data_IF_778457599197
#
_entry.id   IF_778457599197
#
_cell.length_a   1.000
_cell.length_b   1.000
_cell.length_c   1.000
_cell.angle_alpha   90.00
_cell.angle_beta   90.00
_cell.angle_gamma   90.00
#
_symmetry.space_group_name_H-M   'P 1'
#
loop_
_entity.id
_entity.type
_entity.pdbx_description
1 polymer ?
#
# COMPACT_ATOMS: atom_id res chain seq x y z
N UNK A 1 -41.02 -32.39 10.38
CA UNK A 1 -40.67 -30.65 10.66
C UNK A 1 -39.39 -30.52 11.49
N UNK A 2 -39.02 -31.25 12.28
CA UNK A 2 -37.89 -30.85 12.75
C UNK A 2 -36.17 -31.33 12.12
N UNK A 3 -36.46 -32.41 11.47
CA UNK A 3 -35.35 -32.38 10.63
C UNK A 3 -34.98 -31.32 8.67
N UNK A 4 -36.37 -30.69 8.99
CA UNK A 4 -36.55 -29.66 7.86
C UNK A 4 -35.75 -28.20 8.34
N UNK A 5 -36.38 -27.79 9.29
CA UNK A 5 -35.40 -26.69 10.05
C UNK A 5 -34.16 -27.43 10.73
N UNK A 6 -33.38 -28.33 10.97
CA UNK A 6 -32.34 -28.54 10.96
C UNK A 6 -31.81 -28.77 10.04
N UNK A 7 -32.34 -28.69 8.82
CA UNK A 7 -31.64 -28.72 7.72
C UNK A 7 -31.36 -27.06 7.24
N UNK A 8 -32.16 -26.38 7.18
CA UNK A 8 -32.08 -25.17 6.78
C UNK A 8 -30.92 -24.43 8.40
N UNK A 9 -30.86 -24.78 9.39
CA UNK A 9 -29.92 -24.15 10.07
C UNK A 9 -29.24 -24.82 10.16
N UNK A 10 -28.65 -25.57 9.46
CA UNK A 10 -27.32 -26.43 8.98
C UNK A 10 -26.59 -25.66 7.50
N UNK A 11 -27.36 -25.41 7.01
CA UNK A 11 -27.29 -24.86 5.89
C UNK A 11 -26.87 -23.12 5.67
N UNK A 12 -27.33 -22.63 6.88
CA UNK A 12 -27.13 -20.96 7.11
C UNK A 12 -25.61 -20.93 7.65
N UNK A 13 -24.50 -21.08 7.74
CA UNK A 13 -23.45 -20.67 7.59
C UNK A 13 -23.21 -19.12 7.74
N UNK A 14 -22.47 -18.46 8.57
CA UNK A 14 -22.86 -17.52 8.77
C UNK A 14 -22.63 -16.28 7.65
N UNK A 15 -21.65 -17.21 6.39
CA UNK A 15 -21.52 -16.47 5.20
C UNK A 15 -23.26 -16.64 4.44
N UNK A 16 -23.85 -17.49 4.38
CA UNK A 16 -25.16 -17.72 3.52
C UNK A 16 -25.85 -16.85 4.31
N UNK A 17 -26.13 -16.29 5.86
CA UNK A 17 -26.56 -16.00 6.11
C UNK A 17 -26.08 -14.51 5.98
N UNK A 18 -25.02 -13.82 5.86
CA UNK A 18 -24.58 -12.40 5.61
C UNK A 18 -24.83 -12.25 4.11
N UNK A 19 -24.89 -13.50 3.08
CA UNK A 19 -24.83 -12.75 1.92
C UNK A 19 -26.28 -12.57 1.55
N UNK A 20 -27.08 -13.57 2.10
CA UNK A 20 -29.13 -13.23 2.42
C UNK A 20 -28.89 -12.14 2.64
N UNK A 21 -28.71 -11.82 3.92
CA UNK A 21 -29.23 -10.18 4.31
C UNK A 21 -28.71 -9.22 3.56
N UNK A 22 -27.60 -8.91 2.90
CA UNK A 22 -26.83 -8.59 1.59
C UNK A 22 -28.02 -8.43 0.68
N UNK A 23 -28.63 -9.44 -0.38
CA UNK A 23 -29.20 -9.66 -0.85
C UNK A 23 -30.60 -9.23 -0.96
N UNK A 24 -31.65 -9.29 0.59
CA UNK A 24 -32.43 -8.51 1.15
C UNK A 24 -32.42 -6.71 0.39
N UNK A 25 -31.02 -6.53 1.62
CA UNK A 25 -30.92 -5.27 1.19
C UNK A 25 -31.30 -4.38 -0.02
N UNK A 26 -30.29 -5.45 -0.65
CA UNK A 26 -30.04 -4.66 -2.23
C UNK A 26 -31.57 -4.88 -3.02
N UNK A 27 -32.09 -6.57 -2.98
CA UNK A 27 -33.67 -6.07 -3.34
C UNK A 27 -34.25 -4.91 -2.90
N UNK A 28 -34.16 -4.61 -1.55
CA UNK A 28 -35.19 -3.80 -1.06
C UNK A 28 -34.87 -2.55 -1.86
N UNK A 29 -33.37 -2.16 -1.91
CA UNK A 29 -32.60 -0.76 -2.60
C UNK A 29 -33.18 -0.73 -3.89
N UNK A 30 -33.14 -2.05 -4.67
CA UNK A 30 -33.83 -2.09 -6.01
C UNK A 30 -35.22 -1.41 -6.28
N UNK A 31 -36.25 -2.09 -5.21
CA UNK A 31 -37.90 -2.22 -5.02
C UNK A 31 -38.14 -0.57 -4.84
N UNK A 32 -37.24 0.10 -3.93
CA UNK A 32 -37.68 1.60 -3.67
C UNK A 32 -37.17 2.38 -4.48
N UNK A 33 -36.46 2.28 -5.32
CA UNK A 33 -35.52 3.28 -6.62
C UNK A 33 -36.55 2.98 -7.52
N UNK A 34 -36.87 1.60 -7.95
CA UNK A 34 -38.09 1.26 -8.87
C UNK A 34 -39.21 1.95 -8.20
N UNK A 35 -39.85 1.91 -7.32
CA UNK A 35 -41.35 2.79 -6.75
C UNK A 35 -40.70 4.46 -7.48
N UNK A 36 -39.81 4.77 -6.96
CA UNK A 36 -39.55 6.28 -6.92
C UNK A 36 -39.75 6.78 -8.50
N UNK A 37 -38.85 6.19 -9.11
CA UNK A 37 -38.71 6.12 -10.56
C UNK A 37 -39.83 5.96 -11.79
N UNK A 38 -39.91 4.83 -11.21
CA UNK A 38 -40.93 3.93 -12.67
C UNK A 38 -42.52 3.72 -12.16
N UNK A 39 -42.77 3.55 -11.05
CA UNK A 39 -43.60 3.17 -10.61
C UNK A 39 -44.82 4.20 -10.97
N UNK A 40 -46.11 3.91 -11.17
CA UNK A 40 -47.71 4.59 -11.31
C UNK A 40 -47.84 4.33 -10.30
N UNK A 41 -48.61 5.60 -9.00
CA UNK A 41 -49.64 5.35 -8.13
C UNK A 41 -50.83 6.38 -8.16
N UNK A 42 -52.25 5.40 -8.15
CA UNK A 42 -53.64 6.42 -8.37
C UNK A 42 -53.88 6.93 -6.88
N UNK A 43 -53.28 6.70 -6.10
CA UNK A 43 -53.46 7.47 -4.42
C UNK A 43 -52.42 8.71 -4.29
N UNK A 44 -53.25 9.92 -4.47
CA UNK A 44 -52.45 11.10 -4.94
C UNK A 44 -51.60 11.44 -3.47
N UNK A 45 -51.82 11.10 -1.92
CA UNK A 45 -51.22 11.29 -0.94
C UNK A 45 -49.34 10.57 -1.19
N UNK A 46 -49.83 9.62 -1.90
CA UNK A 46 -48.64 8.83 -1.90
C UNK A 46 -47.72 9.45 -3.47
N UNK A 47 -48.17 10.03 -4.28
CA UNK A 47 -48.39 10.52 -5.52
C UNK A 47 -47.43 11.36 -5.27
N UNK A 48 -47.93 12.55 -3.94
CA UNK A 48 -47.14 13.59 -3.59
C UNK A 48 -45.53 13.17 -3.06
N UNK A 49 -46.07 12.11 -2.45
CA UNK A 49 -44.61 11.91 -1.55
C UNK A 49 -43.28 11.23 -2.81
N UNK A 50 -43.79 10.16 -3.72
CA UNK A 50 -43.04 9.90 -4.45
C UNK A 50 -42.36 11.06 -5.64
N UNK A 51 -43.44 12.19 -6.11
CA UNK A 51 -42.83 13.20 -6.73
C UNK A 51 -41.77 14.12 -5.89
N UNK A 52 -41.85 14.23 -4.70
CA UNK A 52 -41.12 14.97 -3.57
C UNK A 52 -39.60 13.84 -3.92
N UNK A 53 -40.00 12.68 -3.01
CA UNK A 53 -38.42 11.96 -3.71
C UNK A 53 -37.78 12.20 -4.74
N UNK A 54 -38.83 11.83 -6.04
CA UNK A 54 -38.18 11.88 -7.29
C UNK A 54 -37.44 13.31 -7.55
N UNK A 55 -38.20 14.37 -7.25
CA UNK A 55 -37.23 15.79 -7.02
C UNK A 55 -35.86 15.33 -6.65
N UNK A 56 -36.40 15.22 -5.44
CA UNK A 56 -34.88 15.48 -4.65
C UNK A 56 -33.74 14.27 -5.44
N UNK A 57 -34.05 13.03 -5.80
CA UNK A 57 -33.09 12.10 -6.96
C UNK A 57 -32.57 12.82 -7.85
N UNK A 58 -33.34 13.91 -8.72
CA UNK A 58 -33.30 14.71 -9.49
C UNK A 58 -32.28 15.74 -9.73
N UNK A 59 -32.68 16.51 -8.24
CA UNK A 59 -32.03 17.31 -7.99
C UNK A 59 -30.45 16.93 -7.95
N UNK A 60 -30.03 15.92 -7.28
CA UNK A 60 -29.13 14.89 -6.67
C UNK A 60 -28.42 14.20 -8.15
N UNK A 61 -29.04 14.19 -9.10
CA UNK A 61 -28.54 14.20 -10.07
C UNK A 61 -27.69 14.84 -11.15
N UNK A 62 -28.44 16.49 -10.83
CA UNK A 62 -27.78 18.02 -12.04
C UNK A 62 -27.05 18.26 -10.65
N UNK A 63 -26.61 18.12 -9.13
CA UNK A 63 -25.75 18.63 -8.59
C UNK A 63 -24.56 17.68 -8.21
N UNK A 64 -24.71 16.51 -9.63
CA UNK A 64 -23.75 15.24 -9.06
C UNK A 64 -23.35 14.68 -7.58
N UNK A 65 -24.66 14.94 -6.81
CA UNK A 65 -24.14 14.73 -5.16
C UNK A 65 -23.33 13.45 -5.20
N UNK A 66 -23.40 12.16 -5.65
CA UNK A 66 -22.04 11.44 -5.55
C UNK A 66 -20.62 11.74 -5.42
N UNK A 67 -20.53 12.28 -6.82
CA UNK A 67 -19.50 12.58 -6.97
C UNK A 67 -18.68 13.48 -6.32
N UNK A 68 -19.87 14.90 -5.85
CA UNK A 68 -19.53 15.68 -4.86
C UNK A 68 -19.27 15.51 -3.87
N UNK A 69 -19.82 13.94 -3.31
CA UNK A 69 -19.25 13.37 -1.31
C UNK A 69 -18.26 12.50 -1.70
N UNK A 70 -18.03 12.09 -2.79
CA UNK A 70 -16.68 11.55 -3.29
C UNK A 70 -15.05 11.88 -3.05
N UNK A 71 -15.50 13.00 -4.15
CA UNK A 71 -14.44 14.13 -4.01
C UNK A 71 -14.05 14.47 -2.39
N UNK A 72 -15.50 15.17 -1.56
CA UNK A 72 -15.53 15.51 -0.19
C UNK A 72 -14.28 14.79 0.73
N UNK A 73 -14.67 13.57 0.67
CA UNK A 73 -14.27 12.38 1.19
C UNK A 73 -12.37 12.14 0.93
N UNK A 74 -12.03 12.12 -0.13
CA UNK A 74 -11.20 12.28 -1.21
C UNK A 74 -9.78 12.94 -0.32
N UNK A 75 -10.91 14.42 -0.93
CA UNK A 75 -10.01 15.02 0.16
C UNK A 75 -9.76 15.30 1.72
N UNK A 76 -10.80 15.02 2.39
CA UNK A 76 -10.61 14.30 3.92
C UNK A 76 -9.71 13.76 4.09
N UNK A 77 -9.06 12.34 2.67
CA UNK A 77 -8.39 11.49 3.10
C UNK A 77 -6.75 12.05 3.22
N UNK A 78 -6.84 12.53 1.97
CA UNK A 78 -5.56 13.23 1.75
C UNK A 78 -5.07 14.07 2.90
N UNK A 79 -5.87 15.00 3.34
CA UNK A 79 -5.62 16.15 4.32
C UNK A 79 -4.97 15.44 5.69
N UNK A 80 -5.86 14.10 6.14
CA UNK A 80 -5.42 13.15 6.91
C UNK A 80 -4.06 12.84 6.96
N UNK A 81 -3.78 11.93 5.44
CA UNK A 81 -2.50 11.75 5.16
C UNK A 81 -1.39 13.08 4.96
N UNK A 82 -1.87 14.13 4.56
CA UNK A 82 -0.62 15.13 4.76
C UNK A 82 -0.47 15.48 5.66
N UNK A 83 -1.79 15.63 7.19
CA UNK A 83 -1.30 16.10 8.36
C UNK A 83 -0.71 14.74 9.19
N UNK A 84 -0.89 13.60 8.78
CA UNK A 84 -0.01 12.75 9.54
C UNK A 84 1.14 12.23 8.78
N UNK A 85 1.76 13.22 7.64
CA UNK A 85 3.24 13.07 7.03
C UNK A 85 3.88 14.38 7.67
N UNK A 86 2.55 15.22 8.13
CA UNK A 86 3.43 16.87 8.53
C UNK A 86 3.91 17.29 7.56
N UNK A 87 3.64 17.51 5.69
CA UNK A 87 4.05 17.67 4.93
C UNK A 87 2.66 18.77 4.29
N UNK A 88 1.41 19.55 4.75
CA UNK A 88 0.87 20.50 4.38
C UNK A 88 1.61 21.99 3.83
N UNK A 89 2.02 21.84 4.56
CA UNK A 89 2.92 23.54 4.01
C UNK A 89 4.02 23.38 2.69
N UNK A 90 3.78 22.46 2.69
CA UNK A 90 5.06 21.89 1.81
C UNK A 90 4.45 21.79 0.09
N UNK A 91 3.05 20.66 0.40
CA UNK A 91 2.39 20.66 -0.83
C UNK A 91 1.25 22.07 -0.80
N UNK A 92 0.88 23.06 0.03
CA UNK A 92 0.55 24.21 -0.71
C UNK A 92 0.83 25.55 -1.08
N UNK A 93 2.53 25.27 -0.75
CA UNK A 93 3.27 26.49 -1.83
C UNK A 93 3.75 25.89 -2.86
N UNK A 94 3.33 26.84 -4.11
CA UNK A 94 3.75 26.66 -5.69
C UNK A 94 4.83 26.62 -5.93
N UNK A 95 6.10 25.86 -5.21
CA UNK A 95 7.15 25.57 -5.96
C UNK A 95 7.57 25.34 -7.09
N UNK A 96 8.20 26.46 -7.43
CA UNK A 96 8.80 26.04 -9.32
C UNK A 96 7.98 25.18 -10.57
N UNK A 97 7.30 26.81 -10.98
CA UNK A 97 6.46 26.33 -12.27
C UNK A 97 6.80 25.62 -13.46
N UNK A 98 8.25 25.39 -13.14
CA UNK A 98 9.31 24.85 -14.08
C UNK A 98 9.47 23.79 -14.13
N UNK A 99 8.97 22.75 -12.98
CA UNK A 99 9.17 21.29 -13.01
C UNK A 99 7.47 20.24 -13.78
N UNK A 100 8.68 19.38 -14.39
CA UNK A 100 7.41 18.67 -15.37
C UNK A 100 6.61 17.75 -14.32
N UNK A 101 6.58 18.26 -12.72
CA UNK A 101 5.58 17.25 -11.91
C UNK A 101 4.44 18.44 -12.09
N UNK A 102 4.43 20.15 -11.75
CA UNK A 102 3.01 20.48 -11.61
C UNK A 102 2.29 20.81 -12.81
N UNK A 103 2.64 20.82 -14.32
CA UNK A 103 1.94 20.30 -15.20
C UNK A 103 1.13 18.91 -15.41
N UNK A 104 1.74 17.80 -14.87
CA UNK A 104 1.32 16.28 -14.54
C UNK A 104 0.89 16.19 -13.70
N UNK A 105 0.50 16.95 -12.37
CA UNK A 105 0.10 16.84 -10.85
C UNK A 105 -0.42 17.41 -10.48
N UNK A 106 -0.59 19.13 -11.04
CA UNK A 106 -1.27 20.56 -10.32
C UNK A 106 -0.38 20.43 -9.10
N UNK A 107 0.42 19.74 -8.36
CA UNK A 107 1.27 19.99 -7.50
C UNK A 107 2.72 19.39 -7.07
N UNK A 108 3.53 19.62 -6.26
CA UNK A 108 4.83 18.75 -6.05
C UNK A 108 4.69 17.36 -4.80
N UNK A 109 4.34 16.14 -5.64
CA UNK A 109 3.87 15.14 -4.48
C UNK A 109 5.26 14.45 -3.81
N UNK A 110 6.59 15.01 -4.32
CA UNK A 110 7.78 14.53 -3.76
C UNK A 110 8.53 15.51 -2.87
N UNK A 111 7.57 14.92 -1.13
CA UNK A 111 8.20 15.72 0.01
C UNK A 111 9.43 15.21 0.62
N UNK A 112 9.61 15.76 1.68
CA UNK A 112 10.69 15.45 2.57
C UNK A 112 9.81 14.71 3.70
N UNK A 113 9.04 15.37 4.20
CA UNK A 113 7.86 14.61 4.84
C UNK A 113 7.50 13.21 4.32
N UNK A 114 7.07 13.24 2.96
CA UNK A 114 6.90 11.39 2.93
C UNK A 114 8.18 10.68 2.76
N UNK A 115 8.97 11.39 2.06
CA UNK A 115 10.20 10.16 2.30
C UNK A 115 11.01 9.74 3.20
N UNK A 116 10.78 10.87 4.68
CA UNK A 116 11.24 10.06 6.23
C UNK A 116 9.88 8.90 6.38
N UNK A 117 8.50 9.42 6.03
CA UNK A 117 7.79 8.21 6.22
C UNK A 117 7.94 6.80 5.54
N UNK A 118 8.15 6.94 3.91
CA UNK A 118 8.78 5.68 3.75
C UNK A 118 10.19 5.36 4.14
N UNK A 119 11.01 5.64 4.87
CA UNK A 119 11.92 5.27 5.49
C UNK A 119 11.94 4.63 6.81
N UNK A 120 10.71 5.27 7.61
CA UNK A 120 10.51 4.57 8.91
C UNK A 120 9.89 3.32 8.42
N UNK A 121 8.39 3.34 7.57
CA UNK A 121 7.86 2.51 7.03
C UNK A 121 8.89 1.08 6.70
N UNK A 122 9.83 1.11 6.20
CA UNK A 122 10.53 0.34 4.98
C UNK A 122 11.33 -0.65 6.14
N UNK A 123 11.91 0.80 6.76
CA UNK A 123 12.90 -0.33 8.29
C UNK A 123 11.43 -1.36 9.40
N UNK A 124 10.52 -0.51 9.59
CA UNK A 124 9.46 -1.12 10.16
C UNK A 124 8.82 -2.84 9.72
N UNK A 125 8.22 -2.39 8.39
CA UNK A 125 7.32 -3.66 8.17
C UNK A 125 8.26 -4.82 7.53
N UNK A 126 9.39 -4.75 7.01
CA UNK A 126 10.71 -6.52 7.16
C UNK A 126 10.58 -6.84 8.69
N UNK A 127 10.66 -6.03 9.65
CA UNK A 127 10.94 -6.46 10.93
C UNK A 127 9.52 -6.68 11.38
N UNK A 128 8.37 -6.34 11.34
CA UNK A 128 7.08 -6.73 11.77
C UNK A 128 6.61 -8.07 10.93
N UNK A 129 7.15 -8.22 9.56
CA UNK A 129 6.60 -9.42 8.74
C UNK A 129 7.66 -10.60 9.33
N UNK A 130 8.96 -10.25 9.85
CA UNK A 130 9.94 -11.63 10.31
C UNK A 130 8.68 -11.96 11.72
N UNK A 131 9.05 -10.90 12.83
CA UNK A 131 7.97 -10.77 13.83
C UNK A 131 6.83 -11.57 14.15
N UNK A 132 6.01 -10.87 13.29
CA UNK A 132 4.59 -11.92 13.05
C UNK A 132 4.36 -12.85 12.61
N UNK A 133 5.85 -13.53 11.07
CA UNK A 133 5.80 -14.86 10.94
C UNK A 133 6.22 -16.10 12.00
N UNK A 134 7.23 -15.39 12.90
CA UNK A 134 7.78 -16.13 13.53
C UNK A 134 6.52 -16.28 15.11
N UNK A 135 5.91 -15.45 15.49
CA UNK A 135 4.42 -15.61 16.44
C UNK A 135 3.66 -16.53 15.76
N UNK A 136 3.12 -16.64 14.56
CA UNK A 136 2.76 -17.19 14.10
C UNK A 136 3.01 -18.85 13.81
N UNK A 137 3.84 -19.25 14.42
CA UNK A 137 4.87 -20.57 14.55
C UNK A 137 5.65 -20.80 13.16
N UNK A 138 6.05 -19.70 12.50
CA UNK A 138 7.72 -19.67 11.39
C UNK A 138 8.99 -19.94 12.62
N UNK A 139 9.89 -20.58 11.78
CA UNK A 139 10.83 -21.17 12.31
C UNK A 139 11.93 -19.86 13.27
N UNK A 140 11.83 -18.91 12.40
CA UNK A 140 12.54 -17.79 13.10
C UNK A 140 13.39 -17.73 12.73
N UNK A 141 13.69 -18.25 11.33
CA UNK A 141 14.92 -18.44 10.41
C UNK A 141 15.17 -16.54 9.44
N UNK A 142 16.09 -16.43 9.05
CA UNK A 142 15.65 -15.29 7.85
C UNK A 142 17.25 -15.67 7.19
N UNK A 143 16.84 -16.39 6.11
CA UNK A 143 17.75 -16.53 4.94
C UNK A 143 18.22 -17.89 4.92
N UNK A 144 17.26 -19.12 6.20
CA UNK A 144 18.05 -20.18 6.81
C UNK A 144 19.02 -20.22 7.43
N UNK A 145 19.10 -19.12 8.10
CA UNK A 145 19.59 -19.41 9.42
C UNK A 145 18.76 -18.91 10.76
N UNK A 146 18.70 -19.69 11.43
CA UNK A 146 18.24 -19.58 12.45
C UNK A 146 18.65 -18.05 13.67
N UNK A 147 17.71 -17.47 13.74
CA UNK A 147 17.68 -16.31 14.35
C UNK A 147 16.60 -16.18 15.69
N UNK A 148 15.39 -16.76 16.20
CA UNK A 148 14.96 -16.64 16.76
C UNK A 148 15.02 -18.14 17.10
N UNK A 149 14.81 -18.79 18.67
CA UNK A 149 15.00 -20.04 18.74
C UNK A 149 13.30 -20.67 18.41
N UNK A 150 13.18 -21.54 17.53
CA UNK A 150 11.47 -22.74 17.56
C UNK A 150 10.96 -22.36 19.06
N UNK A 151 10.22 -21.80 19.58
CA UNK A 151 9.05 -21.71 21.00
C UNK A 151 8.09 -22.38 20.26
N UNK A 152 7.98 -23.87 21.18
CA UNK A 152 6.43 -24.72 21.23
C UNK A 152 5.29 -24.02 21.96
N UNK A 153 4.86 -22.92 22.59
CA UNK A 153 4.10 -22.19 23.33
C UNK A 153 4.06 -21.17 22.41
N UNK A 154 2.76 -20.88 21.79
CA UNK A 154 2.68 -19.50 21.15
C UNK A 154 2.51 -18.32 21.71
N UNK A 155 1.70 -18.41 23.00
CA UNK A 155 1.52 -17.58 24.09
C UNK A 155 3.01 -16.85 24.73
N UNK A 156 4.57 -17.74 24.08
CA UNK A 156 5.33 -17.22 24.87
C UNK A 156 6.28 -16.58 23.89
N UNK A 157 5.76 -16.46 22.37
CA UNK A 157 5.63 -15.83 21.08
C UNK A 157 5.49 -14.24 21.02
N UNK A 158 4.16 -14.49 21.25
CA UNK A 158 3.14 -13.46 21.70
C UNK A 158 3.52 -12.14 22.64
N UNK A 159 3.62 -12.74 23.82
CA UNK A 159 4.29 -12.24 24.97
C UNK A 159 5.75 -11.19 24.41
N UNK A 160 6.56 -12.31 24.20
CA UNK A 160 8.36 -11.63 23.70
C UNK A 160 7.86 -10.66 22.57
N UNK A 161 7.14 -10.57 21.66
CA UNK A 161 6.97 -9.69 20.56
C UNK A 161 5.73 -8.24 20.96
N UNK A 162 4.94 -8.28 22.02
CA UNK A 162 4.24 -7.31 22.78
C UNK A 162 5.24 -6.97 23.81
N UNK A 163 6.11 -7.55 24.38
CA UNK A 163 7.44 -7.04 25.38
C UNK A 163 8.40 -5.89 24.32
N UNK A 164 8.22 -6.29 22.84
CA UNK A 164 9.19 -5.87 21.86
C UNK A 164 8.72 -4.47 21.89
N UNK A 165 7.50 -4.92 21.26
CA UNK A 165 6.42 -3.28 20.92
C UNK A 165 6.28 -2.59 22.15
N UNK A 166 6.37 -3.16 23.23
CA UNK A 166 6.10 -2.14 24.13
C UNK A 166 7.14 -0.98 24.43
N UNK A 167 8.33 -1.91 24.89
CA UNK A 167 9.46 -1.59 25.12
C UNK A 167 10.41 -0.73 23.97
N UNK A 168 9.95 -0.65 22.40
CA UNK A 168 9.86 -0.17 21.22
C UNK A 168 8.64 1.47 21.59
N UNK A 169 7.57 1.16 21.65
CA UNK A 169 7.04 2.37 21.85
C UNK A 169 6.84 3.49 23.38
N UNK A 170 7.51 2.54 24.33
CA UNK A 170 8.23 3.77 25.57
C UNK A 170 9.06 4.10 24.83
N UNK A 171 10.00 3.72 24.21
CA UNK A 171 11.08 4.52 23.43
C UNK A 171 10.81 5.27 22.56
N UNK A 172 9.76 4.66 21.55
CA UNK A 172 9.49 6.38 20.71
C UNK A 172 8.61 7.38 21.03
N UNK A 173 8.01 7.26 22.38
CA UNK A 173 7.22 8.18 23.28
C UNK A 173 8.31 8.77 23.94
N UNK A 174 9.61 8.61 24.84
CA UNK A 174 10.43 9.02 25.48
C UNK A 174 11.62 9.86 24.21
N UNK A 175 11.28 9.51 23.03
CA UNK A 175 11.73 10.35 21.84
C UNK A 175 10.95 11.39 21.53
N UNK A 176 10.09 11.41 22.32
CA UNK A 176 9.21 13.00 22.51
C UNK A 176 9.04 13.51 23.32
N UNK A 177 10.16 13.42 24.35
CA UNK A 177 9.62 13.58 25.63
C UNK A 177 10.93 14.78 25.52
N UNK A 178 10.99 15.90 26.30
CA UNK A 178 12.17 17.39 26.73
C UNK A 178 12.70 17.20 27.94
N UNK A 179 13.83 17.60 28.31
CA UNK A 179 14.84 17.71 29.47
C UNK A 179 15.96 16.38 29.50
N UNK A 180 16.00 16.69 31.22
CA UNK A 180 17.61 15.68 31.51
C UNK A 180 17.03 14.51 31.25
N UNK A 181 16.05 13.88 30.87
CA UNK A 181 16.05 12.36 31.11
C UNK A 181 16.39 12.05 29.37
N UNK A 182 16.62 12.98 28.66
CA UNK A 182 16.42 12.83 27.17
C UNK A 182 18.74 12.53 27.56
N UNK A 183 19.26 13.36 27.93
CA UNK A 183 20.72 12.25 28.38
C UNK A 183 21.26 11.35 29.10
N UNK A 184 20.00 10.28 29.36
CA UNK A 184 20.61 9.05 29.78
C UNK A 184 20.37 7.91 28.68
N UNK A 185 19.39 8.32 27.36
CA UNK A 185 19.20 7.68 26.28
C UNK A 185 20.27 8.01 25.17
N UNK A 186 20.53 9.19 25.33
CA UNK A 186 21.54 10.10 23.89
C UNK A 186 23.10 9.03 24.52
N UNK A 187 23.13 8.32 25.01
CA UNK A 187 24.39 7.51 25.22
C UNK A 187 24.73 6.39 24.02
N UNK A 188 23.30 5.95 23.35
CA UNK A 188 23.51 4.59 22.71
C UNK A 188 23.25 5.04 21.24
N UNK A 189 23.22 6.83 20.62
CA UNK A 189 22.65 7.64 19.90
C UNK A 189 23.92 7.50 18.57
N UNK A 190 23.99 6.63 17.84
CA UNK A 190 24.45 6.50 16.58
C UNK A 190 23.34 7.01 15.37
N UNK A 191 22.62 7.11 16.21
CA UNK A 191 21.20 8.01 15.21
C UNK A 191 20.82 9.36 15.36
N UNK A 192 22.36 10.03 16.26
CA UNK A 192 21.86 11.78 16.56
C UNK A 192 22.65 12.20 15.25
N UNK A 193 23.74 11.85 14.83
CA UNK A 193 24.42 12.71 14.09
C UNK A 193 23.53 12.91 12.54
N UNK A 194 22.62 12.56 12.12
CA UNK A 194 21.91 12.68 11.57
C UNK A 194 20.84 13.59 11.50
N UNK A 195 19.88 13.16 12.00
CA UNK A 195 18.91 14.52 12.62
C UNK A 195 19.56 15.26 13.26
N UNK A 196 21.11 15.97 13.79
CA UNK A 196 21.11 17.11 14.24
C UNK A 196 22.24 17.66 12.92
N UNK A 197 22.37 17.01 12.10
CA UNK A 197 23.00 17.43 11.02
C UNK A 197 22.07 18.38 10.01
N UNK A 198 20.44 17.43 10.32
CA UNK A 198 19.45 17.82 9.61
C UNK A 198 19.15 19.26 9.86
N UNK A 199 19.36 19.20 10.96
CA UNK A 199 18.72 20.59 11.67
C UNK A 199 19.37 21.49 11.46
N UNK A 200 20.30 21.78 10.99
CA UNK A 200 21.42 22.95 10.24
C UNK A 200 21.14 23.86 8.89
N UNK A 201 20.33 23.16 8.56
CA UNK A 201 19.94 22.98 6.83
C UNK A 201 19.11 23.68 6.33
N UNK A 202 19.00 25.04 6.22
CA UNK A 202 18.07 25.65 5.54
C UNK A 202 17.70 26.08 4.31
N UNK A 203 18.67 25.39 3.10
CA UNK A 203 18.30 25.50 1.78
C UNK A 203 17.65 23.96 1.14
N UNK A 204 17.47 24.03 0.12
CA UNK A 204 16.61 22.71 -0.53
C UNK A 204 17.81 22.19 -1.07
N UNK A 205 18.55 22.92 -1.80
CA UNK A 205 20.31 21.71 -1.87
C UNK A 205 21.00 21.69 -0.63
N UNK A 206 21.45 22.15 0.35
CA UNK A 206 22.03 21.27 1.82
C UNK A 206 21.00 20.20 1.88
N UNK A 207 20.25 20.32 2.13
CA UNK A 207 18.99 19.32 2.02
C UNK A 207 19.48 18.11 1.08
N UNK A 208 19.31 18.22 -0.20
CA UNK A 208 19.84 17.27 -1.43
C UNK A 208 20.67 16.89 -0.95
N UNK A 209 22.11 17.55 -0.65
CA UNK A 209 23.35 17.32 -0.27
C UNK A 209 23.86 16.35 0.76
N UNK A 210 22.74 16.99 1.60
CA UNK A 210 22.82 15.74 3.12
C UNK A 210 22.16 14.89 3.16
N UNK A 211 21.19 14.73 2.28
CA UNK A 211 20.84 13.21 1.78
C UNK A 211 21.13 12.20 1.22
N UNK A 212 22.22 12.63 0.01
CA UNK A 212 23.32 12.11 -0.77
C UNK A 212 23.90 11.95 0.15
N UNK A 213 24.60 12.96 0.87
CA UNK A 213 25.56 12.68 2.19
C UNK A 213 25.26 11.36 2.83
N UNK A 214 24.07 11.30 3.81
CA UNK A 214 23.94 10.34 4.02
C UNK A 214 23.32 9.04 3.91
N UNK A 215 23.23 8.85 2.32
CA UNK A 215 22.88 7.46 1.82
C UNK A 215 24.21 7.13 1.38
N UNK A 216 25.31 7.84 0.49
CA UNK A 216 26.78 7.94 0.52
C UNK A 216 27.56 7.23 2.01
N UNK A 217 27.39 7.57 3.01
CA UNK A 217 27.76 7.68 4.45
C UNK A 217 27.34 6.33 5.16
N UNK A 218 25.78 5.78 4.72
CA UNK A 218 25.50 4.41 5.31
C UNK A 218 25.75 3.48 4.22
N UNK A 219 25.85 3.66 3.33
CA UNK A 219 26.78 2.48 1.75
C UNK A 219 28.26 3.14 2.23
N UNK A 220 29.17 3.84 2.64
CA UNK A 220 30.27 3.30 2.69
C UNK A 220 30.36 3.02 4.62
N UNK A 221 29.40 3.07 5.73
CA UNK A 221 29.41 2.46 6.38
C UNK A 221 29.19 0.76 6.50
N UNK A 222 28.32 0.62 5.91
CA UNK A 222 28.07 -1.11 4.80
C UNK A 222 29.25 -1.57 4.19
N UNK A 223 30.13 -0.71 3.38
CA UNK A 223 31.20 -1.05 2.83
C UNK A 223 32.01 -1.32 4.20
N UNK A 224 32.41 -0.29 4.70
CA UNK A 224 33.44 -0.85 6.33
C UNK A 224 33.29 -1.53 6.92
N UNK A 225 32.11 -2.13 7.35
CA UNK A 225 31.56 -2.97 8.02
C UNK A 225 31.64 -4.76 7.30
N UNK A 226 31.33 -4.55 5.33
CA UNK A 226 31.47 -4.90 5.29
C UNK A 226 33.60 -5.48 4.94
N UNK A 227 34.11 -4.73 4.60
CA UNK A 227 35.66 -4.67 4.53
C UNK A 227 36.44 -5.14 5.45
N UNK A 228 35.82 -4.30 7.18
CA UNK A 228 36.29 -5.48 8.30
C UNK A 228 35.94 -6.70 8.22
N UNK A 229 34.83 -6.73 7.99
CA UNK A 229 33.65 -8.46 8.16
C UNK A 229 34.20 -9.71 7.41
N UNK A 230 34.04 -9.00 5.81
CA UNK A 230 34.70 -10.44 4.67
C UNK A 230 35.66 -11.27 5.39
N UNK A 231 36.78 -10.21 5.25
CA UNK A 231 38.11 -10.99 5.32
C UNK A 231 38.05 -11.95 6.55
N UNK A 232 37.16 -11.87 7.73
CA UNK A 232 37.20 -12.53 9.00
C UNK A 232 36.35 -13.78 9.00
N UNK A 233 34.99 -13.62 8.28
CA UNK A 233 34.18 -14.25 7.89
C UNK A 233 34.65 -16.42 7.28
N UNK A 234 35.33 -16.42 8.54
CA UNK A 234 35.26 -17.85 8.30
C UNK A 234 35.00 -18.81 9.46
N UNK A 235 34.63 -18.26 10.43
CA UNK A 235 33.26 -18.93 11.44
C UNK A 235 31.73 -18.44 11.22
N UNK A 236 31.19 -19.28 11.35
CA UNK A 236 29.90 -19.55 11.25
C UNK A 236 29.23 -18.80 12.11
N UNK A 237 29.76 -18.23 13.53
CA UNK A 237 29.48 -17.77 14.34
C UNK A 237 29.39 -16.39 14.09
N UNK A 238 29.82 -15.92 12.96
CA UNK A 238 29.57 -14.27 12.70
C UNK A 238 28.47 -13.97 11.47
N UNK A 239 28.27 -14.63 10.82
CA UNK A 239 27.33 -14.89 9.94
C UNK A 239 25.81 -13.56 9.72
N UNK A 240 25.63 -13.54 11.13
CA UNK A 240 24.75 -12.90 11.81
C UNK A 240 24.21 -11.48 11.94
N UNK A 241 25.93 -11.15 12.39
CA UNK A 241 26.15 -10.28 12.50
C UNK A 241 26.48 -9.14 11.32
N UNK A 242 26.43 -9.30 10.44
CA UNK A 242 27.06 -9.33 8.77
C UNK A 242 25.36 -8.95 8.17
N UNK A 243 24.89 -9.90 8.48
CA UNK A 243 23.30 -9.70 8.06
C UNK A 243 22.24 -8.66 8.26
N UNK A 244 22.48 -8.66 9.57
CA UNK A 244 21.32 -7.69 10.32
C UNK A 244 21.57 -6.39 9.79
N UNK A 245 22.63 -5.57 9.36
CA UNK A 245 22.85 -4.22 8.72
C UNK A 245 22.73 -4.42 7.09
N UNK A 246 22.49 -5.23 6.66
CA UNK A 246 22.25 -5.33 5.36
C UNK A 246 20.54 -5.65 5.55
N UNK A 247 20.26 -5.88 6.21
CA UNK A 247 18.80 -6.06 6.35
C UNK A 247 18.11 -5.25 6.66
N UNK A 248 18.51 -4.55 7.95
CA UNK A 248 17.86 -3.42 8.94
C UNK A 248 18.77 -2.36 8.01
N UNK A 249 19.40 -2.11 7.33
CA UNK A 249 20.23 -0.61 7.25
C UNK A 249 19.64 -0.93 5.56
N UNK A 250 20.12 -1.57 4.60
CA UNK A 250 20.99 -1.57 3.15
C UNK A 250 19.00 -1.56 2.79
N UNK A 251 18.78 -2.75 2.53
CA UNK A 251 17.29 -3.24 2.01
C UNK A 251 16.17 -2.11 2.37
N UNK A 252 16.49 -1.78 3.35
CA UNK A 252 15.14 -0.42 3.96
C UNK A 252 15.28 0.78 2.82
N UNK A 253 16.70 0.81 3.06
CA UNK A 253 16.94 2.57 2.47
C UNK A 253 16.76 2.51 0.96
N UNK A 254 17.35 0.96 0.16
CA UNK A 254 16.76 0.87 -0.78
C UNK A 254 15.27 0.80 -1.34
N UNK A 255 14.21 0.54 -0.57
CA UNK A 255 12.85 0.25 -0.82
C UNK A 255 12.88 1.67 -0.27
N UNK A 256 13.03 2.90 0.73
CA UNK A 256 12.68 3.96 0.85
C UNK A 256 12.41 5.16 0.18
N UNK A 257 13.77 4.90 -1.13
CA UNK A 257 13.20 5.66 -2.15
C UNK A 257 12.34 5.09 -3.27
N UNK A 258 12.21 3.74 -3.61
CA UNK A 258 11.15 3.19 -4.73
C UNK A 258 10.19 3.11 -3.84
N UNK A 259 9.78 3.24 -2.59
CA UNK A 259 8.12 3.76 -1.94
C UNK A 259 7.81 5.08 -2.08
N UNK A 260 9.08 5.81 -1.99
CA UNK A 260 8.70 7.36 -2.04
C UNK A 260 8.38 7.84 -3.50
N UNK A 261 9.37 7.15 -3.96
CA UNK A 261 8.77 7.39 -5.59
C UNK A 261 7.10 7.00 -6.23
N UNK A 262 6.96 5.69 -5.20
CA UNK A 262 5.54 5.07 -5.84
C UNK A 262 4.36 6.17 -5.02
N UNK A 263 4.94 6.39 -3.71
CA UNK A 263 3.94 7.32 -2.80
C UNK A 263 3.66 8.64 -3.72
N UNK A 264 4.57 9.13 -3.99
CA UNK A 264 4.57 9.96 -4.74
C UNK A 264 3.70 10.32 -6.37
N UNK A 265 3.68 9.75 -6.90
CA UNK A 265 3.26 9.39 -8.14
C UNK A 265 1.89 9.36 -8.02
N UNK A 266 1.77 8.09 -6.95
CA UNK A 266 0.33 7.90 -6.69
C UNK A 266 -0.68 8.90 -6.36
N UNK A 267 -0.18 9.57 -5.44
CA UNK A 267 -0.38 10.92 -4.44
C UNK A 267 -0.75 11.78 -5.43
N UNK A 268 0.37 12.18 -6.17
CA UNK A 268 0.01 13.00 -7.49
C UNK A 268 -0.91 12.94 -8.14
N UNK A 269 -1.27 11.73 -8.56
CA UNK A 269 -2.34 11.60 -9.60
C UNK A 269 -3.75 11.91 -8.68
N UNK A 270 -3.46 11.21 -7.24
CA UNK A 270 -5.04 11.54 -6.39
C UNK A 270 -5.29 12.88 -6.34
N UNK A 271 -3.98 13.86 -6.25
CA UNK A 271 -4.58 15.10 -6.18
C UNK A 271 -4.92 15.43 -7.46
N UNK A 272 -4.04 15.32 -8.57
CA UNK A 272 -4.98 15.94 -9.93
C UNK A 272 -6.35 15.28 -10.24
N UNK A 273 -6.86 14.14 -9.16
CA UNK A 273 -8.13 13.81 -9.24
C UNK A 273 -8.88 14.98 -8.97
N UNK A 274 -8.35 15.06 -7.46
CA UNK A 274 -9.45 15.82 -6.73
C UNK A 274 -9.07 17.48 -7.56
N UNK A 275 -8.29 18.00 -7.81
CA UNK A 275 -7.99 19.61 -8.71
C UNK A 275 -9.29 19.61 -9.84
N UNK A 276 -9.76 18.18 -10.49
CA UNK A 276 -10.32 17.96 -11.41
C UNK A 276 -9.83 17.73 -12.63
N UNK A 277 -7.66 18.15 -12.61
CA UNK A 277 -6.99 18.09 -13.86
C UNK A 277 -7.24 17.00 -14.86
N UNK A 278 -7.41 15.64 -13.83
CA UNK A 278 -7.76 14.09 -14.56
C UNK A 278 -9.39 13.80 -13.94
N UNK A 279 -10.37 14.21 -15.04
CA UNK A 279 -11.78 13.18 -14.88
C UNK A 279 -12.25 12.71 -15.97
N UNK A 280 -13.27 11.66 -15.10
CA UNK A 280 -13.74 10.99 -16.01
C UNK A 280 -13.01 10.25 -17.02
N UNK A 281 -12.99 9.46 -17.83
CA UNK A 281 -12.23 8.70 -18.66
C UNK A 281 -10.61 8.57 -18.60
N UNK A 282 -10.27 9.72 -18.16
CA UNK A 282 -8.50 10.31 -18.36
C UNK A 282 -8.13 9.65 -16.45
N UNK A 283 -8.87 10.11 -15.71
CA UNK A 283 -9.04 9.22 -14.27
C UNK A 283 -8.81 7.86 -14.50
N UNK A 284 -9.53 7.03 -15.20
CA UNK A 284 -9.20 5.73 -15.28
C UNK A 284 -8.01 5.30 -16.54
N UNK A 285 -7.58 5.82 -17.33
CA UNK A 285 -6.16 5.87 -18.02
C UNK A 285 -4.79 6.02 -16.81
N UNK A 286 -5.27 7.30 -16.10
CA UNK A 286 -4.18 7.17 -14.68
C UNK A 286 -3.76 6.28 -13.22
N UNK A 287 -5.31 5.51 -13.36
CA UNK A 287 -5.17 4.57 -12.63
C UNK A 287 -4.79 3.09 -12.97
N UNK A 288 -5.22 3.02 -14.50
CA UNK A 288 -4.63 1.86 -15.08
C UNK A 288 -3.13 1.80 -15.21
N UNK A 289 -2.70 3.46 -15.68
CA UNK A 289 -0.77 3.84 -16.02
C UNK A 289 -0.48 3.45 -14.45
N UNK A 290 -0.74 4.18 -13.20
CA UNK A 290 -0.24 3.73 -11.96
C UNK A 290 -0.27 2.33 -11.66
N UNK A 291 -1.05 1.20 -12.15
CA UNK A 291 -0.81 -0.43 -12.24
C UNK A 291 0.20 -0.60 -12.71
N UNK A 292 0.52 0.12 -14.14
CA UNK A 292 1.57 -0.94 -14.61
C UNK A 292 2.86 0.23 -14.11
N UNK A 293 2.83 1.09 -13.52
CA UNK A 293 4.03 1.34 -12.90
C UNK A 293 4.28 1.15 -11.54
N UNK A 294 3.30 0.83 -10.81
CA UNK A 294 3.52 -0.15 -9.40
C UNK A 294 3.99 -1.82 -10.27
N UNK A 295 3.82 -2.45 -11.22
CA UNK A 295 4.56 -3.24 -11.71
C UNK A 295 6.47 -3.10 -11.95
N UNK A 296 6.15 -2.15 -12.81
CA UNK A 296 7.54 -1.65 -12.83
C UNK A 296 8.13 -1.22 -11.80
N UNK A 297 7.62 -0.73 -10.54
CA UNK A 297 8.04 -0.69 -9.43
C UNK A 297 8.41 -2.02 -8.69
N UNK A 298 7.56 -2.84 -8.44
CA UNK A 298 7.87 -4.04 -8.30
C UNK A 298 8.72 -5.29 -9.12
N UNK A 299 8.87 -4.74 -10.30
CA UNK A 299 10.31 -5.20 -10.99
C UNK A 299 11.48 -4.44 -10.40
N UNK A 300 11.61 -3.33 -10.37
CA UNK A 300 12.68 -2.50 -9.66
C UNK A 300 13.30 -2.79 -8.82
N UNK A 301 12.24 -3.08 -7.42
CA UNK A 301 12.47 -3.24 -6.41
C UNK A 301 13.33 -4.78 -5.83
N UNK A 302 12.76 -5.69 -6.63
CA UNK A 302 13.04 -7.39 -7.09
C UNK A 302 14.27 -7.35 -7.88
N UNK A 303 14.73 -6.52 -8.56
CA UNK A 303 15.98 -6.07 -9.34
C UNK A 303 17.48 -5.06 -8.44
N UNK A 304 16.73 -4.04 -7.30
CA UNK A 304 17.47 -3.18 -6.86
C UNK A 304 17.66 -4.64 -5.24
N UNK A 305 17.15 -4.99 -4.99
CA UNK A 305 17.60 -6.27 -3.97
C UNK A 305 17.87 -7.23 -4.43
N UNK A 306 17.90 -8.32 -5.36
CA UNK A 306 18.24 -9.08 -5.50
C UNK A 306 19.94 -9.11 -6.09
N UNK A 307 19.44 -7.80 -6.70
CA UNK A 307 21.06 -7.88 -7.80
C UNK A 307 21.92 -7.05 -6.16
N UNK A 308 21.59 -6.53 -5.44
CA UNK A 308 22.38 -5.85 -4.14
C UNK A 308 23.10 -7.53 -3.21
N UNK A 309 21.79 -8.61 -3.10
CA UNK A 309 22.29 -9.42 -2.48
C UNK A 309 23.52 -9.99 -2.96
N UNK A 310 22.93 -10.21 -4.53
CA UNK A 310 24.11 -11.30 -5.20
C UNK A 310 25.21 -10.40 -5.25
N UNK A 311 25.21 -9.05 -5.45
CA UNK A 311 26.39 -8.06 -5.51
C UNK A 311 27.21 -8.32 -3.89
N UNK A 312 26.37 -8.35 -2.80
CA UNK A 312 27.29 -8.56 -1.34
C UNK A 312 28.04 -10.06 -1.11
N UNK A 313 27.08 -11.05 -2.17
CA UNK A 313 27.71 -12.33 -2.14
C UNK A 313 28.74 -12.55 -2.78
N UNK A 314 29.06 -12.19 -4.15
CA UNK A 314 30.09 -11.85 -4.81
C UNK A 314 31.42 -11.03 -4.11
N UNK A 315 31.29 -10.24 -3.82
CA UNK A 315 32.10 -9.53 -3.10
C UNK A 315 32.57 -10.51 -1.81
N UNK A 316 31.55 -10.80 -0.92
CA UNK A 316 32.15 -11.85 0.12
C UNK A 316 33.19 -13.30 -0.25
N UNK A 317 32.38 -13.86 -1.26
CA UNK A 317 33.57 -14.88 -1.86
C UNK A 317 34.87 -14.24 -2.45
N UNK A 318 34.43 -12.81 -2.99
CA UNK A 318 35.91 -12.59 -3.87
C UNK A 318 37.17 -12.48 -2.63
N UNK A 319 36.70 -12.04 -1.44
CA UNK A 319 37.51 -11.82 -0.63
C UNK A 319 37.79 -12.91 0.49
N UNK A 320 37.64 -13.76 -0.15
CA UNK A 320 37.97 -14.79 0.61
C UNK A 320 37.03 -15.65 1.85
N UNK A 321 35.80 -15.28 1.77
CA UNK A 321 34.21 -15.38 2.54
C UNK A 321 33.71 -16.18 2.02
N UNK A 322 32.51 -17.42 2.65
CA UNK A 322 31.55 -17.31 2.62
C UNK A 322 30.36 -16.55 1.55
N UNK A 323 29.55 -16.70 0.69
CA UNK A 323 28.34 -16.47 0.57
C UNK A 323 27.45 -15.97 1.88
N UNK A 324 27.08 -14.69 2.03
CA UNK A 324 26.39 -13.89 2.94
C UNK A 324 24.95 -14.99 2.95
N UNK A 325 24.60 -14.91 1.85
CA UNK A 325 23.15 -15.76 1.65
C UNK A 325 22.95 -16.69 0.55
N UNK A 326 22.40 -17.87 1.08
CA UNK A 326 22.04 -18.84 -0.36
C UNK A 326 20.70 -18.19 -0.97
N UNK A 327 21.26 -17.61 -2.01
CA UNK A 327 19.98 -17.37 -2.93
C UNK A 327 19.50 -18.23 -3.42
N UNK A 328 20.04 -18.92 -4.28
CA UNK A 328 19.37 -20.58 -4.58
C UNK A 328 18.81 -21.12 -3.58
N UNK A 329 18.83 -21.63 -2.69
CA UNK A 329 18.12 -22.07 -1.60
C UNK A 329 17.21 -21.30 -1.11
N UNK A 330 17.03 -19.89 -1.06
CA UNK A 330 16.53 -18.87 -0.84
C UNK A 330 15.29 -18.88 -2.07
N UNK A 331 15.59 -18.65 -3.13
CA UNK A 331 14.78 -18.78 -4.30
C UNK A 331 13.91 -20.15 -4.24
N UNK A 332 14.64 -21.13 -4.33
CA UNK A 332 14.19 -22.62 -4.28
C UNK A 332 13.26 -23.20 -3.30
N UNK A 333 13.55 -22.34 -2.04
CA UNK A 333 12.57 -22.56 -1.31
C UNK A 333 11.29 -21.49 -1.02
N UNK A 334 11.10 -20.43 -1.61
CA UNK A 334 9.85 -19.54 -1.90
C UNK A 334 9.32 -20.12 -3.15
N UNK A 335 9.79 -20.90 -3.84
CA UNK A 335 9.67 -21.65 -5.05
C UNK A 335 8.55 -23.16 -4.74
N UNK A 336 8.76 -23.48 -3.56
CA UNK A 336 8.34 -24.74 -2.86
C UNK A 336 7.15 -24.15 -1.98
N UNK A 337 7.41 -23.83 -1.27
CA UNK A 337 6.71 -22.81 -0.49
C UNK A 337 6.24 -21.35 0.05
N UNK A 338 5.90 -20.62 -1.12
CA UNK A 338 5.63 -19.42 -1.41
C UNK A 338 4.96 -18.56 -0.03
N UNK A 339 4.01 -19.32 0.75
CA UNK A 339 3.19 -18.57 1.36
C UNK A 339 4.05 -19.03 2.81
N UNK A 340 5.29 -19.67 2.78
CA UNK A 340 6.19 -20.14 4.55
C UNK A 340 6.09 -18.94 4.94
N UNK A 341 6.11 -18.61 6.46
CA UNK A 341 5.76 -17.73 7.03
C UNK A 341 7.19 -17.08 7.42
N UNK A 342 8.33 -18.28 7.29
CA UNK A 342 9.84 -17.72 6.54
C UNK A 342 9.99 -16.76 5.79
N UNK A 343 9.25 -16.23 5.15
CA UNK A 343 9.56 -15.64 3.65
C UNK A 343 8.63 -14.52 3.83
N UNK A 344 7.01 -14.34 5.03
CA UNK A 344 6.70 -13.02 5.23
C UNK A 344 7.41 -11.47 5.08
N UNK A 345 8.68 -11.60 5.54
CA UNK A 345 9.61 -10.38 5.70
C UNK A 345 9.90 -9.69 3.92
N UNK A 346 9.87 -10.50 2.99
CA UNK A 346 10.22 -10.82 1.95
C UNK A 346 8.72 -9.82 0.73
N UNK A 347 7.67 -10.61 1.55
CA UNK A 347 6.43 -10.51 1.25
C UNK A 347 5.53 -8.74 1.46
N UNK A 348 6.11 -8.86 3.36
CA UNK A 348 5.84 -7.68 3.30
C UNK A 348 6.91 -6.08 2.67
N UNK A 349 8.01 -6.63 2.41
CA UNK A 349 8.54 -5.57 1.52
C UNK A 349 8.48 -5.35 -0.08
N UNK A 350 7.81 -6.20 -0.49
CA UNK A 350 7.33 -6.48 -1.61
C UNK A 350 6.35 -5.61 -1.88
N UNK A 351 5.19 -6.07 -1.34
CA UNK A 351 4.08 -5.95 -0.99
C UNK A 351 3.32 -4.55 -0.40
N UNK A 352 4.52 -3.93 0.27
CA UNK A 352 4.33 -2.46 1.07
C UNK A 352 3.97 -1.48 -0.04
N UNK A 353 5.09 -1.96 -1.24
CA UNK A 353 4.90 -0.71 -2.55
C UNK A 353 3.54 -1.32 -3.48
N UNK A 354 3.40 -1.89 -2.87
CA UNK A 354 1.66 -1.68 -4.04
C UNK A 354 0.71 -1.30 -2.88
N UNK A 355 0.78 -1.15 -1.72
CA UNK A 355 0.02 -0.48 -0.87
C UNK A 355 -0.73 0.90 -1.60
N UNK A 356 0.38 1.82 -2.04
CA UNK A 356 0.01 3.30 -2.74
C UNK A 356 -1.31 2.83 -3.54
N UNK A 357 -0.51 2.18 -4.19
CA UNK A 357 -1.22 1.72 -5.65
C UNK A 357 -2.55 1.45 -5.26
N UNK A 358 -2.61 0.76 -4.77
CA UNK A 358 -4.05 -0.31 -4.11
C UNK A 358 -5.03 1.18 -3.65
N UNK A 359 -4.91 1.92 -2.64
CA UNK A 359 -5.10 2.98 -2.39
C UNK A 359 -5.92 3.64 -3.40
N UNK A 360 -4.86 4.17 -4.61
CA UNK A 360 -5.34 5.23 -6.02
C UNK A 360 -6.22 4.21 -6.35
N UNK A 361 -6.32 2.89 -6.57
CA UNK A 361 -7.22 2.07 -7.85
C UNK A 361 -8.41 1.94 -6.83
N UNK A 362 -8.53 1.77 -5.59
CA UNK A 362 -9.75 1.78 -4.77
C UNK A 362 -10.64 2.93 -5.24
N UNK A 363 -9.68 4.21 -5.14
CA UNK A 363 -10.07 5.52 -5.05
C UNK A 363 -10.66 5.94 -6.55
N UNK A 364 -9.70 5.62 -7.96
CA UNK A 364 -10.09 6.11 -9.07
C UNK A 364 -11.12 4.79 -9.81
N UNK A 365 -11.34 3.63 -8.28
CA UNK A 365 -12.87 2.45 -8.96
C UNK A 365 -14.23 3.42 -8.67
N UNK A 366 -13.72 3.97 -7.28
CA UNK A 366 -14.99 4.82 -6.48
C UNK A 366 -14.92 5.87 -7.35
N UNK A 367 -14.32 6.52 -8.28
CA UNK A 367 -14.47 7.52 -9.01
C UNK A 367 -15.13 7.39 -10.13
N UNK A 368 -14.92 6.03 -10.85
CA UNK A 368 -15.10 5.64 -12.11
C UNK A 368 -17.12 5.04 -12.04
N UNK A 369 -16.99 4.20 -11.20
CA UNK A 369 -18.30 3.85 -10.70
C UNK A 369 -18.98 5.02 -10.76
N UNK A 370 -18.96 6.09 -10.39
CA UNK A 370 -20.07 7.22 -9.99
C UNK A 370 -20.08 8.38 -11.11
N UNK A 371 -19.17 8.28 -12.09
CA UNK A 371 -19.49 9.04 -13.36
C UNK A 371 -20.63 8.57 -14.18
N UNK A 372 -21.64 9.99 -14.21
CA UNK A 372 -21.88 10.49 -15.42
C UNK A 372 -21.89 10.95 -16.52
N UNK A 373 -21.81 11.07 -17.70
CA UNK A 373 -20.92 11.61 -18.89
C UNK A 373 -22.64 13.08 -18.69
N UNK A 374 -21.78 13.61 -19.35
CA UNK A 374 -22.40 15.32 -19.12
C UNK A 374 -23.02 15.41 -20.38
N UNK A 375 -22.98 15.03 -21.57
CA UNK A 375 -24.26 14.26 -22.31
C UNK A 375 -25.56 13.59 -21.89
N UNK A 376 -25.17 12.45 -21.31
CA UNK A 376 -26.46 11.72 -20.39
C UNK A 376 -26.80 12.02 -19.28
N UNK A 377 -26.10 12.86 -18.64
CA UNK A 377 -26.69 13.99 -17.50
C UNK A 377 -28.19 14.81 -17.77
N UNK A 378 -27.48 15.95 -19.29
CA UNK A 378 -28.13 16.43 -19.42
C UNK A 378 -29.15 16.21 -20.30
N UNK A 379 -29.37 15.11 -21.15
CA UNK A 379 -30.41 13.96 -21.66
C UNK A 379 -31.41 14.05 -20.78
N UNK A 380 -30.54 13.03 -19.47
CA UNK A 380 -31.46 12.73 -18.37
C UNK A 380 -31.95 13.77 -17.99
N UNK A 381 -32.05 14.58 -17.66
CA UNK A 381 -32.71 15.71 -17.21
C UNK A 381 -33.33 16.99 -17.68
N UNK A 382 -33.18 16.77 -19.09
CA UNK A 382 -33.72 17.32 -20.17
C UNK A 382 -35.09 16.98 -19.87
N UNK A 383 -35.16 15.30 -20.25
CA UNK A 383 -36.25 14.30 -21.38
C UNK A 383 -37.20 13.46 -19.56
N UNK A 384 -36.09 14.11 -18.06
CA UNK A 384 -36.99 13.35 -17.31
C UNK A 384 -38.22 12.72 -16.84
N UNK A 385 -39.00 13.78 -17.46
CA UNK A 385 -40.92 13.57 -17.25
C UNK A 385 -41.15 13.69 -18.45
N UNK A 386 -40.47 13.57 -19.10
CA UNK A 386 -41.32 12.97 -20.58
C UNK A 386 -40.64 11.82 -21.31
N UNK A 387 -40.21 11.10 -20.72
CA UNK A 387 -39.96 10.16 -21.52
C UNK A 387 -39.54 9.06 -20.77
N UNK A 388 -39.46 7.49 -20.78
CA UNK A 388 -39.88 6.60 -19.70
C UNK A 388 -38.07 6.15 -20.26
N UNK A 389 -37.67 6.39 -20.80
CA UNK A 389 -36.55 5.62 -21.25
C UNK A 389 -35.03 6.52 -20.30
N UNK A 390 -35.12 7.86 -20.39
CA UNK A 390 -34.58 8.80 -19.45
C UNK A 390 -35.01 8.16 -17.90
N UNK A 391 -36.17 8.21 -17.43
CA UNK A 391 -36.43 7.72 -15.99
C UNK A 391 -35.99 6.15 -15.52
N UNK A 392 -35.83 5.24 -17.04
CA UNK A 392 -35.10 3.80 -17.06
C UNK A 392 -33.83 3.94 -16.61
N UNK A 393 -33.26 5.09 -17.09
CA UNK A 393 -31.67 5.47 -17.27
C UNK A 393 -31.00 5.65 -15.79
N UNK A 394 -32.16 6.76 -15.36
CA UNK A 394 -32.26 6.86 -13.98
C UNK A 394 -32.26 6.16 -12.85
N UNK A 395 -33.21 5.13 -12.95
CA UNK A 395 -33.43 3.89 -12.46
C UNK A 395 -31.53 3.16 -12.26
N UNK A 396 -31.30 2.79 -13.31
CA UNK A 396 -30.31 2.31 -13.77
C UNK A 396 -28.99 2.78 -12.75
N UNK A 397 -28.91 4.08 -13.19
CA UNK A 397 -27.75 4.95 -12.23
C UNK A 397 -28.26 4.73 -11.05
N UNK A 398 -28.69 5.51 -10.32
CA UNK A 398 -29.31 5.29 -8.86
C UNK A 398 -29.08 4.23 -8.11
N UNK A 399 -29.78 3.22 -8.89
CA UNK A 399 -29.55 1.97 -8.53
C UNK A 399 -28.60 0.94 -8.09
N UNK A 400 -27.60 0.92 -9.19
CA UNK A 400 -26.80 0.26 -9.36
C UNK A 400 -25.44 0.57 -9.43
N UNK A 401 -25.01 2.05 -9.63
CA UNK A 401 -23.99 2.99 -9.62
C UNK A 401 -23.14 3.02 -8.04
N UNK A 402 -24.36 3.26 -7.17
CA UNK A 402 -23.86 3.24 -5.55
C UNK A 402 -23.10 2.14 -5.27
N UNK A 403 -23.94 0.70 -5.51
CA UNK A 403 -23.36 -0.64 -5.20
C UNK A 403 -21.84 -0.99 -5.97
N UNK A 404 -21.90 -0.37 -6.92
CA UNK A 404 -21.00 -0.94 -7.78
C UNK A 404 -19.85 -0.28 -7.65
N UNK A 405 -20.03 0.96 -7.06
CA UNK A 405 -19.10 1.68 -6.35
C UNK A 405 -17.89 0.98 -4.93
N UNK A 406 -18.71 0.08 -5.05
CA UNK A 406 -18.53 -0.93 -3.33
C UNK A 406 -17.86 -1.99 -3.67
N UNK A 407 -18.86 -2.57 -5.28
CA UNK A 407 -18.45 -3.97 -5.52
C UNK A 407 -17.10 -3.91 -6.27
N UNK A 408 -16.82 -3.12 -6.65
CA UNK A 408 -15.45 -3.19 -7.88
C UNK A 408 -14.18 -3.03 -7.77
N UNK A 409 -14.30 -1.89 -6.71
CA UNK A 409 -12.93 -2.07 -5.83
C UNK A 409 -12.61 -3.48 -5.28
N UNK A 410 -13.41 -4.26 -4.51
CA UNK A 410 -13.71 -5.60 -4.06
C UNK A 410 -13.27 -6.53 -5.13
N UNK A 411 -14.03 -6.78 -6.12
CA UNK A 411 -13.25 -7.66 -7.38
C UNK A 411 -12.52 -7.62 -7.82
N UNK A 412 -11.92 -6.01 -7.67
CA UNK A 412 -10.62 -6.20 -8.25
C UNK A 412 -9.67 -6.95 -7.36
N UNK A 413 -9.65 -6.51 -6.22
CA UNK A 413 -8.77 -6.87 -4.81
C UNK A 413 -8.69 -8.52 -4.69
N UNK A 414 -10.04 -9.32 -4.92
CA UNK A 414 -9.86 -10.45 -5.05
C UNK A 414 -8.96 -10.91 -6.91
N UNK A 415 -9.57 -10.11 -7.24
CA UNK A 415 -8.66 -10.13 -8.83
C UNK A 415 -7.06 -9.91 -8.43
N UNK A 416 -6.61 -9.56 -7.90
CA UNK A 416 -5.01 -9.33 -7.30
C UNK A 416 -4.84 -10.21 -6.62
N UNK A 417 -5.25 -10.78 -5.82
CA UNK A 417 -5.45 -11.95 -5.16
C UNK A 417 -5.56 -12.99 -5.54
N UNK A 418 -5.64 -13.41 -6.74
CA UNK A 418 -5.82 -14.38 -7.56
C UNK A 418 -4.50 -14.53 -8.22
N UNK A 419 -4.13 -13.11 -9.08
CA UNK A 419 -3.14 -13.13 -9.82
C UNK A 419 -2.13 -13.23 -9.21
N UNK A 420 -1.65 -13.26 -7.75
CA UNK A 420 -0.86 -13.15 -6.98
C UNK A 420 -0.75 -14.50 -6.45
N UNK A 421 -1.99 -15.21 -5.92
CA UNK A 421 -2.00 -16.11 -5.47
C UNK A 421 -2.69 -17.70 -5.97
N UNK A 422 -3.03 -17.54 -7.00
CA UNK A 422 -4.00 -18.86 -7.43
C UNK A 422 -3.11 -19.13 -8.52
N UNK A 423 -2.70 -20.44 -8.89
CA UNK A 423 -2.32 -21.17 -9.37
C UNK A 423 -0.47 -21.39 -9.55
N UNK A 424 -0.44 -21.11 -8.01
CA UNK A 424 1.53 -20.59 -7.61
C UNK A 424 1.60 -19.12 -7.99
N UNK A 425 0.58 -18.53 -8.84
CA UNK A 425 0.58 -16.92 -8.66
C UNK A 425 1.47 -16.46 -10.02
N UNK A 426 1.37 -16.02 -11.19
CA UNK A 426 2.02 -16.44 -12.09
C UNK A 426 3.00 -14.59 -11.90
N UNK A 427 2.33 -13.89 -11.48
CA UNK A 427 3.22 -12.64 -11.23
C UNK A 427 4.32 -13.28 -10.18
N UNK A 428 3.86 -13.76 -9.10
CA UNK A 428 5.22 -14.11 -7.93
C UNK A 428 6.12 -15.31 -8.46
N UNK A 429 5.79 -15.95 -9.66
CA UNK A 429 6.68 -16.77 -10.49
C UNK A 429 7.35 -16.26 -11.43
N UNK A 430 6.75 -15.21 -11.80
CA UNK A 430 7.55 -14.32 -13.30
C UNK A 430 8.69 -13.51 -12.47
N UNK A 431 8.27 -13.03 -11.27
CA UNK A 431 9.07 -11.80 -10.26
C UNK A 431 10.22 -12.98 -9.98
N UNK A 432 9.84 -14.44 -9.51
CA UNK A 432 10.84 -15.21 -8.76
C UNK A 432 12.30 -15.31 -9.67
N UNK A 433 11.25 -15.77 -11.07
CA UNK A 433 12.38 -15.95 -12.30
C UNK A 433 13.26 -14.83 -12.91
N UNK A 434 12.47 -13.75 -12.61
CA UNK A 434 12.97 -12.54 -12.66
C UNK A 434 14.18 -12.31 -11.70
N UNK A 435 14.26 -12.37 -10.40
CA UNK A 435 15.11 -12.64 -9.84
C UNK A 435 16.45 -13.55 -9.79
N UNK A 436 16.17 -14.44 -10.07
CA UNK A 436 17.27 -15.57 -10.43
C UNK A 436 17.94 -15.49 -11.43
N UNK A 437 17.23 -14.53 -12.60
CA UNK A 437 17.71 -14.10 -13.76
C UNK A 437 19.02 -12.93 -13.01
N UNK A 438 18.34 -12.02 -12.43
CA UNK A 438 19.33 -10.96 -12.31
C UNK A 438 20.50 -11.38 -10.87
N UNK A 439 20.45 -12.50 -10.00
CA UNK A 439 20.86 -12.87 -9.83
C UNK A 439 22.79 -13.45 -10.22
N UNK A 440 22.05 -14.34 -11.16
CA UNK A 440 22.90 -14.84 -12.71
C UNK A 440 23.20 -14.26 -13.56
N UNK A 441 23.32 -13.18 -13.84
CA UNK A 441 23.79 -11.90 -14.23
C UNK A 441 24.83 -11.21 -13.21
N UNK A 442 24.66 -11.02 -11.99
CA UNK A 442 25.33 -10.45 -10.96
C UNK A 442 26.69 -11.35 -10.49
N UNK A 443 26.50 -12.52 -10.30
CA UNK A 443 26.90 -13.51 -9.74
C UNK A 443 26.79 -14.58 -10.69
N UNK A 444 28.09 -14.85 -11.80
CA UNK A 444 27.61 -16.05 -13.09
C UNK A 444 28.18 -17.03 -12.49
N UNK A 445 28.58 -17.40 -10.96
CA UNK A 445 28.47 -18.84 -10.53
C UNK A 445 27.32 -19.30 -9.77
N UNK A 446 26.19 -17.97 -9.97
CA UNK A 446 24.95 -18.47 -9.36
C UNK A 446 23.75 -19.51 -9.65
#
# INVERSE_FOLDING_TARGET
MTAILQGLAQGLTGAHLLWGLLALAFGLWLYRNYKILLSEVTDPDKKARLANDRARLRAGIAERRFEARYLRLLGTFLDRITGFIGDRDALAVPQFRDSWRIPLFGLDPFTEGSYLLCLRLALVYPVAGFFLGWALGGAGALGGMEFLPPMEAAGRRWLLVGGLVLSGGLFFKANRAEGWRRGVYVAVAGAFLAEWLRERCHSRESVTRYWLFFNLFFVAYVWAILAWGLPRVTHEAKLPLLLLPVFLGLLPLANAALDWLSLGVTRGLLYAIRSGHHAGWAALAWAVLDIVLALFFLLAIVTLTTGLLAGLNLATVSWGGGALLDLGALFDGIRAEPWSRDYWWIHFMMLSTLVPTLVHFLIAGFAMALILPDRTRRWLLADFDRRDDARWVAWVYVSFVPPLAFVAPGLFLWGLYRLITAGHGAVGMGLLAWARWVAGWVDPGF
#
